data_IF_374042783988
#
_entry.id   IF_374042783988
#
_cell.length_a   1.000
_cell.length_b   1.000
_cell.length_c   1.000
_cell.angle_alpha   90.00
_cell.angle_beta   90.00
_cell.angle_gamma   90.00
#
_symmetry.space_group_name_H-M   'P 1'
#
loop_
_entity.id
_entity.type
_entity.pdbx_description
1 polymer ?
#
# COMPACT_ATOMS: atom_id res chain seq x y z
N UNK A 1 6.02 -9.57 16.58
CA UNK A 1 6.98 -11.02 16.69
C UNK A 1 7.19 -10.91 15.20
N UNK A 2 7.92 -10.75 14.31
CA UNK A 2 8.43 -10.91 13.65
C UNK A 2 9.79 -12.18 13.31
N UNK A 3 9.83 -12.93 11.89
CA UNK A 3 10.67 -13.69 12.07
C UNK A 3 11.38 -14.01 10.57
N UNK A 4 12.93 -14.27 10.51
CA UNK A 4 13.50 -14.33 9.32
C UNK A 4 12.88 -15.58 8.40
N UNK A 5 12.00 -16.15 8.33
CA UNK A 5 10.95 -17.29 7.51
C UNK A 5 10.46 -17.73 8.44
N UNK A 6 8.85 -18.88 7.88
CA UNK A 6 8.09 -19.45 8.41
C UNK A 6 7.19 -19.93 7.37
N UNK A 7 6.67 -21.04 8.57
CA UNK A 7 5.69 -22.24 7.73
C UNK A 7 4.02 -21.87 7.49
N UNK A 8 3.13 -22.48 6.91
CA UNK A 8 1.85 -22.02 6.74
C UNK A 8 1.63 -22.27 8.14
N UNK A 9 0.91 -21.07 9.20
CA UNK A 9 0.57 -20.75 10.05
C UNK A 9 1.12 -20.22 10.72
N UNK A 10 2.71 -19.51 10.74
CA UNK A 10 3.08 -18.93 11.44
C UNK A 10 2.55 -17.33 11.30
N UNK A 11 1.41 -16.96 10.35
CA UNK A 11 1.03 -15.69 10.32
C UNK A 11 0.11 -15.47 11.14
N UNK A 12 -0.05 -16.38 12.15
CA UNK A 12 -1.22 -16.37 13.38
C UNK A 12 -0.10 -15.50 14.24
N UNK A 13 1.05 -15.69 14.63
CA UNK A 13 2.00 -15.62 15.66
C UNK A 13 2.73 -14.53 14.84
N UNK A 14 3.73 -14.43 13.81
CA UNK A 14 4.62 -13.26 13.16
C UNK A 14 4.42 -12.60 11.99
N UNK A 15 4.98 -11.70 11.95
CA UNK A 15 4.95 -11.10 10.41
C UNK A 15 6.15 -11.64 10.29
N UNK A 16 6.58 -12.08 8.59
CA UNK A 16 7.32 -12.17 7.99
C UNK A 16 8.50 -11.40 7.80
N UNK A 17 9.97 -11.27 7.93
CA UNK A 17 10.84 -10.38 7.22
C UNK A 17 12.03 -11.04 6.16
N UNK A 18 12.35 -10.39 5.37
CA UNK A 18 12.63 -10.73 4.37
C UNK A 18 14.29 -11.04 4.54
N UNK A 19 15.17 -10.90 6.04
CA UNK A 19 16.36 -10.98 6.36
C UNK A 19 17.66 -9.80 5.78
N UNK A 20 18.39 -9.97 6.31
CA UNK A 20 19.25 -8.91 6.69
C UNK A 20 19.87 -8.70 4.79
N UNK A 21 20.23 -7.51 4.02
CA UNK A 21 20.45 -6.97 3.20
C UNK A 21 20.50 -5.73 2.57
N UNK A 22 21.71 -5.61 1.73
CA UNK A 22 22.43 -4.27 1.39
C UNK A 22 21.07 -3.40 0.98
N UNK A 23 20.84 -2.44 0.91
CA UNK A 23 20.13 -1.48 0.40
C UNK A 23 21.35 -0.67 -0.77
N UNK A 24 20.82 0.89 -1.41
CA UNK A 24 21.30 1.33 -2.03
C UNK A 24 21.44 1.06 -3.35
N UNK A 25 20.47 0.23 -3.55
CA UNK A 25 20.67 -0.69 -5.16
C UNK A 25 19.44 -1.10 -5.37
N UNK A 26 19.29 -0.61 -6.64
CA UNK A 26 17.22 -0.86 -7.49
C UNK A 26 17.09 -2.24 -7.26
N UNK A 27 18.04 -3.47 -7.00
CA UNK A 27 18.23 -4.30 -6.78
C UNK A 27 17.51 -5.06 -5.54
N UNK A 28 17.29 -3.87 -4.93
CA UNK A 28 16.86 -3.82 -3.44
C UNK A 28 15.40 -4.06 -3.35
N UNK A 29 15.25 -3.09 -4.36
CA UNK A 29 13.75 -2.62 -4.06
C UNK A 29 13.18 -3.38 -5.34
N UNK A 30 13.57 -3.74 -6.25
CA UNK A 30 13.25 -4.91 -7.76
C UNK A 30 13.31 -6.58 -6.89
N UNK A 31 13.50 -6.85 -6.08
CA UNK A 31 13.29 -8.28 -5.33
C UNK A 31 12.01 -7.96 -4.95
N UNK A 32 12.04 -6.93 -3.70
CA UNK A 32 11.34 -7.01 -2.37
C UNK A 32 9.77 -6.84 -3.42
N UNK A 33 9.36 -6.17 -3.83
CA UNK A 33 7.76 -6.29 -4.73
C UNK A 33 7.38 -7.35 -4.85
N UNK A 34 8.22 -8.43 -6.19
CA UNK A 34 7.57 -9.74 -6.30
C UNK A 34 7.81 -10.64 -4.68
N UNK A 35 8.49 -10.30 -4.48
CA UNK A 35 8.59 -11.01 -2.90
C UNK A 35 7.38 -10.76 -2.00
N UNK A 36 6.61 -9.73 -1.81
CA UNK A 36 5.92 -9.45 -1.43
C UNK A 36 4.64 -10.06 -1.45
N UNK A 37 4.20 -9.75 -2.98
CA UNK A 37 3.08 -10.52 -3.87
C UNK A 37 3.21 -12.24 -3.71
N UNK A 38 4.75 -12.21 -3.62
CA UNK A 38 4.94 -13.95 -3.81
C UNK A 38 4.49 -14.64 -2.50
N UNK A 39 4.80 -14.10 -0.83
CA UNK A 39 4.50 -14.18 -0.22
C UNK A 39 2.87 -13.93 0.65
N UNK A 40 2.35 -13.03 -0.01
CA UNK A 40 1.00 -12.97 0.48
C UNK A 40 0.31 -14.22 -0.44
N UNK A 41 0.80 -14.70 -1.65
CA UNK A 41 -0.24 -15.81 -2.68
C UNK A 41 0.40 -17.17 -1.63
N UNK A 42 1.68 -17.26 -0.94
CA UNK A 42 2.06 -18.41 0.22
C UNK A 42 1.25 -18.24 0.88
N UNK A 43 0.31 -17.59 1.33
CA UNK A 43 -0.50 -17.50 3.12
C UNK A 43 0.63 -16.46 3.57
N UNK A 44 1.33 -15.92 3.63
CA UNK A 44 2.23 -15.29 4.64
C UNK A 44 1.78 -14.14 4.22
N UNK A 45 0.88 -13.46 4.34
CA UNK A 45 0.13 -11.98 3.82
C UNK A 45 0.93 -10.61 4.69
N UNK A 46 1.19 -11.28 6.03
CA UNK A 46 2.53 -10.13 7.15
C UNK A 46 4.07 -10.08 6.98
N UNK A 47 4.36 -9.71 5.64
CA UNK A 47 5.33 -10.00 5.53
C UNK A 47 6.37 -8.11 5.85
N UNK A 48 7.35 -8.61 5.92
CA UNK A 48 8.10 -6.78 6.03
C UNK A 48 9.74 -7.06 5.12
N UNK A 49 10.48 -5.99 5.05
CA UNK A 49 11.79 -5.69 4.99
C UNK A 49 12.41 -4.23 5.33
N UNK A 50 13.19 -4.51 5.59
CA UNK A 50 14.06 -3.38 6.30
C UNK A 50 14.11 -2.17 5.16
N UNK A 51 14.01 -0.81 5.78
CA UNK A 51 14.17 0.28 4.91
C UNK A 51 15.10 0.51 4.31
N UNK A 52 15.42 0.24 3.36
CA UNK A 52 16.42 0.78 1.84
C UNK A 52 17.61 -0.21 2.44
N UNK A 53 17.27 -1.56 3.33
CA UNK A 53 17.95 -2.12 3.46
C UNK A 53 18.54 -2.28 5.37
N UNK A 54 19.26 -3.59 5.83
CA UNK A 54 19.99 -3.15 7.02
C UNK A 54 21.55 -2.66 6.80
N UNK A 55 21.75 -2.95 5.93
CA UNK A 55 23.15 -2.49 5.56
C UNK A 55 23.50 -1.64 4.68
N UNK A 56 24.64 -0.97 4.08
CA UNK A 56 24.82 -0.04 3.35
C UNK A 56 22.78 1.19 2.99
N UNK A 57 22.88 1.56 1.74
CA UNK A 57 21.63 2.62 1.86
C UNK A 57 22.22 3.55 1.95
N UNK A 58 21.66 4.17 2.32
CA UNK A 58 22.05 6.11 2.32
C UNK A 58 21.80 6.75 0.79
N UNK A 59 21.23 6.51 0.17
CA UNK A 59 20.80 6.83 -1.22
C UNK A 59 19.84 7.29 -0.73
N UNK A 60 19.49 8.92 -0.65
CA UNK A 60 18.63 9.58 -0.74
C UNK A 60 17.07 9.36 -1.58
N UNK A 61 17.33 9.22 -3.14
CA UNK A 61 16.44 8.58 -4.07
C UNK A 61 15.91 7.33 -4.17
N UNK A 62 16.80 6.36 -3.83
CA UNK A 62 16.32 4.83 -3.15
C UNK A 62 15.68 5.03 -1.91
N UNK A 63 15.90 5.39 -1.14
CA UNK A 63 15.77 5.50 0.57
C UNK A 63 14.32 6.22 0.45
N UNK A 64 14.41 7.49 -0.31
CA UNK A 64 12.88 7.73 -0.52
C UNK A 64 12.01 6.50 -1.20
N UNK A 65 12.27 6.41 -1.89
CA UNK A 65 11.61 5.67 -3.08
C UNK A 65 10.93 4.11 -2.66
N UNK A 66 11.97 3.87 -1.59
CA UNK A 66 11.57 2.70 -0.66
C UNK A 66 10.70 2.96 0.03
N UNK A 67 10.81 3.97 1.16
CA UNK A 67 9.95 4.74 1.94
C UNK A 67 8.45 4.85 1.09
N UNK A 68 8.35 5.36 -0.10
CA UNK A 68 7.38 5.67 -0.64
C UNK A 68 6.24 3.97 -0.73
N UNK A 69 6.71 3.28 -1.93
CA UNK A 69 5.64 1.67 -1.51
C UNK A 69 5.57 1.12 -0.73
N UNK A 70 6.17 1.12 0.33
CA UNK A 70 6.27 0.66 1.73
C UNK A 70 5.02 1.22 2.85
N UNK A 71 4.81 2.46 2.02
CA UNK A 71 3.60 3.04 2.87
C UNK A 71 2.57 2.18 2.73
N UNK A 72 2.14 1.43 1.52
CA UNK A 72 1.27 0.46 1.07
C UNK A 72 1.78 -0.75 1.04
N UNK A 73 1.94 -1.06 2.42
CA UNK A 73 2.26 -2.66 2.80
C UNK A 73 1.81 -2.83 4.17
N UNK A 74 1.78 -4.50 4.67
CA UNK A 74 1.25 -4.53 5.95
C UNK A 74 2.61 -4.57 6.87
N UNK A 75 3.37 -4.16 6.89
CA UNK A 75 4.56 -3.32 8.16
C UNK A 75 5.69 -2.48 7.25
N UNK A 76 6.06 -1.66 7.98
CA UNK A 76 7.08 -0.77 7.74
C UNK A 76 8.26 -1.49 8.66
N UNK A 77 9.54 -1.40 8.73
CA UNK A 77 10.86 -1.76 9.64
C UNK A 77 11.62 -1.24 8.98
N UNK A 78 12.25 -0.55 10.22
CA UNK A 78 13.85 0.71 9.76
C UNK A 78 14.86 -0.37 10.74
N UNK A 79 15.40 -0.97 10.21
CA UNK A 79 16.74 -1.44 11.15
C UNK A 79 18.45 -0.87 10.42
N UNK A 80 19.20 -0.37 11.55
CA UNK A 80 19.91 0.25 10.73
C UNK A 80 21.66 -0.59 10.79
N UNK A 81 21.75 -2.30 10.64
CA UNK A 81 22.92 -2.63 11.04
C UNK A 81 24.20 -2.15 12.00
N UNK A 82 23.13 -2.51 13.74
CA UNK A 82 24.17 -2.71 15.09
C UNK A 82 23.91 -1.05 15.30
N UNK A 83 23.19 -0.21 14.88
CA UNK A 83 23.35 0.96 15.25
C UNK A 83 24.76 1.66 14.18
N UNK A 84 25.06 1.31 13.25
CA UNK A 84 26.07 2.25 12.48
C UNK A 84 25.37 2.60 11.50
N UNK A 85 24.34 2.08 10.77
CA UNK A 85 23.78 2.98 9.79
C UNK A 85 22.50 3.49 9.23
N UNK A 86 22.71 4.54 10.23
CA UNK A 86 21.60 5.27 10.30
C UNK A 86 20.79 6.00 8.81
N UNK A 87 19.60 5.04 8.60
CA UNK A 87 18.69 5.75 7.65
C UNK A 87 17.06 5.87 8.13
N UNK A 88 16.92 6.56 9.56
CA UNK A 88 15.44 6.57 9.87
C UNK A 88 14.66 7.79 8.82
N UNK A 89 13.66 8.07 8.83
CA UNK A 89 13.00 8.90 7.94
C UNK A 89 13.53 10.32 8.06
N UNK A 90 13.96 11.03 8.56
CA UNK A 90 14.95 11.87 9.04
C UNK A 90 16.44 12.30 8.49
N UNK A 91 17.01 10.49 8.81
CA UNK A 91 18.31 10.67 8.73
C UNK A 91 19.39 11.34 7.43
N UNK A 92 18.49 11.34 6.24
CA UNK A 92 19.28 11.58 5.07
C UNK A 92 19.01 13.31 5.19
N UNK A 93 18.25 13.90 5.60
CA UNK A 93 18.15 15.23 5.13
C UNK A 93 17.02 15.40 3.98
N UNK A 94 16.65 16.92 4.01
CA UNK A 94 15.54 17.41 3.32
C UNK A 94 16.47 17.35 1.61
N UNK A 95 15.66 17.03 0.76
CA UNK A 95 13.59 16.84 0.58
C UNK A 95 13.36 14.97 1.48
N UNK A 96 14.21 14.07 1.39
CA UNK A 96 13.62 13.01 1.55
C UNK A 96 13.22 13.05 3.18
N UNK A 97 13.39 13.97 4.22
CA UNK A 97 12.53 14.46 5.39
C UNK A 97 11.28 14.02 5.44
N UNK A 98 11.49 15.95 4.70
CA UNK A 98 9.87 16.26 4.11
C UNK A 98 8.82 14.68 3.53
N UNK A 99 9.09 14.11 2.63
CA UNK A 99 8.61 13.08 1.65
C UNK A 99 8.49 11.77 3.04
N UNK A 100 9.25 11.55 3.21
CA UNK A 100 8.97 10.05 3.98
C UNK A 100 8.10 10.34 5.51
N UNK A 101 8.38 11.75 5.78
CA UNK A 101 6.92 11.81 6.88
C UNK A 101 5.84 12.26 6.50
N UNK A 102 5.76 12.46 5.66
CA UNK A 102 4.35 12.51 4.62
C UNK A 102 3.69 11.07 4.58
N UNK A 103 4.73 10.30 4.22
CA UNK A 103 3.99 8.81 3.85
C UNK A 103 3.82 8.56 4.99
N UNK A 104 4.55 8.42 5.92
CA UNK A 104 4.39 7.59 7.33
C UNK A 104 3.39 8.30 7.70
N UNK A 105 2.74 9.70 7.60
CA UNK A 105 1.68 10.02 8.01
C UNK A 105 0.27 9.57 7.19
N UNK A 106 0.59 9.48 5.79
CA UNK A 106 -0.53 8.90 5.14
C UNK A 106 -1.13 7.45 5.95
N UNK A 107 0.10 6.40 5.80
CA UNK A 107 0.18 4.78 6.38
C UNK A 107 -0.95 5.08 7.43
N UNK A 108 -0.39 5.95 8.40
CA UNK A 108 -0.88 6.08 9.47
C UNK A 108 -2.92 6.54 9.85
N UNK A 109 -3.10 7.36 8.42
CA UNK A 109 -4.40 7.78 8.48
C UNK A 109 -5.36 6.71 7.69
N UNK A 110 -4.27 5.90 7.00
CA UNK A 110 -4.96 4.91 5.69
C UNK A 110 -5.17 3.32 7.46
N UNK A 111 -5.09 3.90 8.20
CA UNK A 111 -4.61 2.17 9.09
C UNK A 111 -6.18 1.71 9.33
N UNK A 112 -7.34 2.27 9.03
CA UNK A 112 -8.89 1.68 8.98
C UNK A 112 -8.96 0.81 7.70
N UNK A 113 -8.14 1.71 6.84
CA UNK A 113 -8.82 0.39 5.24
C UNK A 113 -7.78 -0.34 5.73
N UNK A 114 -6.40 -0.26 6.01
CA UNK A 114 -5.38 -1.19 6.21
C UNK A 114 -5.88 -2.73 7.16
N UNK A 115 -6.31 -2.09 8.08
CA UNK A 115 -7.15 -3.21 9.32
C UNK A 115 -8.21 -4.21 8.82
N UNK A 116 -9.01 -3.42 8.09
CA UNK A 116 -10.13 -4.25 7.17
C UNK A 116 -9.21 -5.01 6.02
N UNK A 117 -8.19 -4.53 5.34
CA UNK A 117 -7.95 -5.60 4.36
C UNK A 117 -6.63 -6.35 4.76
N UNK A 118 -6.64 -6.83 6.13
CA UNK A 118 -5.70 -7.23 6.94
C UNK A 118 -6.45 -8.35 7.43
N UNK A 119 -7.93 -8.15 7.80
CA UNK A 119 -9.18 -9.09 8.01
C UNK A 119 -9.89 -9.71 7.12
N UNK A 120 -9.54 -9.38 5.62
CA UNK A 120 -9.65 -10.04 4.40
C UNK A 120 -8.53 -11.38 4.40
N UNK A 121 -7.28 -11.06 4.48
CA UNK A 121 -6.50 -11.48 4.75
C UNK A 121 -6.50 -13.13 5.68
N UNK A 122 -7.20 -13.04 6.89
CA UNK A 122 -8.15 -14.33 7.50
C UNK A 122 -8.54 -15.18 6.26
N UNK A 123 -9.59 -14.63 5.57
CA UNK A 123 -10.50 -15.31 4.90
C UNK A 123 -9.70 -15.92 3.29
N UNK A 124 -8.36 -15.28 2.75
CA UNK A 124 -7.29 -15.88 2.10
C UNK A 124 -6.95 -14.83 0.76
N UNK A 125 -7.41 -13.36 1.07
CA UNK A 125 -7.44 -12.55 0.43
C UNK A 125 -6.03 -11.16 0.76
N UNK A 126 -4.83 -11.66 0.46
CA UNK A 126 -3.51 -10.90 1.16
C UNK A 126 -4.20 -9.19 1.00
N UNK A 127 -3.01 -8.92 1.51
CA UNK A 127 -3.34 -7.18 1.70
C UNK A 127 -2.44 -6.34 0.22
N UNK A 128 -1.10 -6.91 0.50
CA UNK A 128 -0.72 -6.95 -1.19
C UNK A 128 -1.32 -8.03 -2.52
N UNK A 129 -1.99 -7.97 -3.41
CA UNK A 129 -2.37 -8.86 -4.35
C UNK A 129 -1.73 -8.32 -5.42
N UNK A 130 -1.31 -9.59 -6.30
CA UNK A 130 -1.05 -9.72 -7.60
C UNK A 130 -2.18 -9.37 -8.32
N UNK A 131 -1.84 -8.85 -9.47
CA UNK A 131 -2.74 -7.87 -10.64
C UNK A 131 -3.77 -9.21 -10.83
N UNK A 132 -3.29 -10.29 -10.92
CA UNK A 132 -4.19 -11.65 -11.88
C UNK A 132 -5.29 -11.82 -10.21
N UNK A 133 -5.28 -11.47 -9.36
CA UNK A 133 -6.13 -12.01 -8.22
C UNK A 133 -7.72 -11.21 -8.54
N UNK A 134 -6.84 -9.81 -8.87
CA UNK A 134 -8.19 -9.01 -8.87
C UNK A 134 -8.50 -8.54 -10.58
N UNK A 135 -7.88 -8.70 -11.75
CA UNK A 135 -7.94 -8.59 -13.15
C UNK A 135 -7.40 -9.98 -13.50
N UNK A 136 -7.90 -11.17 -13.46
CA UNK A 136 -7.26 -12.22 -14.33
C UNK A 136 -7.45 -12.23 -15.71
N UNK A 137 -6.31 -12.07 -16.33
CA UNK A 137 -6.06 -12.30 -18.24
C UNK A 137 -4.45 -12.46 -18.22
N UNK A 138 -4.42 -12.85 -19.28
CA UNK A 138 -3.24 -13.27 -19.97
C UNK A 138 -2.00 -12.51 -19.53
N UNK A 139 -2.20 -11.23 -19.86
CA UNK A 139 -1.34 -9.97 -19.54
C UNK A 139 -0.91 -10.16 -17.69
N UNK A 140 -2.06 -9.84 -17.27
CA UNK A 140 -1.42 -10.05 -15.52
C UNK A 140 -1.24 -11.60 -15.00
N UNK A 141 -1.10 -12.58 -15.57
CA UNK A 141 -0.50 -13.71 -15.56
C UNK A 141 0.76 -13.89 -16.05
N UNK A 142 1.46 -13.23 -16.67
CA UNK A 142 2.36 -12.64 -17.20
C UNK A 142 3.47 -11.90 -16.06
N UNK A 143 4.97 -11.51 -16.43
CA UNK A 143 6.21 -10.76 -15.92
C UNK A 143 5.81 -9.13 -15.82
N UNK A 144 5.06 -8.94 -17.05
CA UNK A 144 4.42 -7.38 -17.56
C UNK A 144 4.18 -7.01 -16.09
N UNK A 145 3.25 -6.94 -15.27
CA UNK A 145 2.99 -6.54 -13.95
C UNK A 145 3.83 -7.14 -12.52
N UNK A 146 4.44 -7.82 -12.62
CA UNK A 146 5.46 -8.07 -11.50
C UNK A 146 5.89 -7.02 -9.91
N UNK A 147 5.72 -6.20 -10.68
CA UNK A 147 6.70 -4.47 -10.00
C UNK A 147 5.46 -3.80 -10.21
N UNK A 148 3.96 -3.88 -10.07
CA UNK A 148 3.14 -3.55 -9.23
C UNK A 148 2.12 -4.25 -8.86
N UNK A 149 1.22 -4.07 -7.48
CA UNK A 149 0.38 -4.80 -7.14
C UNK A 149 -0.79 -3.74 -7.08
N UNK A 150 -1.87 -4.56 -6.36
CA UNK A 150 -3.31 -4.17 -5.76
C UNK A 150 -2.99 -3.92 -4.25
N UNK A 151 -3.20 -2.83 -3.65
CA UNK A 151 -3.03 -2.92 -1.93
C UNK A 151 -5.12 -2.67 -1.58
N UNK A 152 -5.15 -3.97 -1.16
CA UNK A 152 -6.46 -4.16 -1.08
C UNK A 152 -7.29 -4.00 -2.48
N UNK A 153 -8.96 -3.73 -2.26
CA UNK A 153 -9.35 -3.68 -4.03
C UNK A 153 -9.35 -2.73 -4.25
N UNK A 154 -8.51 -1.32 -4.17
CA UNK A 154 -9.05 -0.16 -4.45
C UNK A 154 -7.59 0.40 -4.95
N UNK A 155 -6.79 0.01 -4.23
CA UNK A 155 -5.20 0.94 -4.62
C UNK A 155 -4.42 0.48 -5.40
N UNK A 156 -4.21 1.05 -6.69
CA UNK A 156 -3.04 0.14 -7.49
C UNK A 156 -1.85 0.88 -7.17
N UNK A 157 -0.67 0.14 -6.95
CA UNK A 157 0.77 0.60 -6.40
C UNK A 157 1.50 0.52 -7.53
N UNK A 158 2.38 0.61 -8.24
CA UNK A 158 3.64 0.98 -9.45
C UNK A 158 4.72 1.42 -9.10
N UNK A 159 5.71 1.46 -8.23
CA UNK A 159 6.68 1.78 -7.62
C UNK A 159 7.64 1.93 -8.57
N UNK A 160 8.63 3.08 -8.55
CA UNK A 160 9.78 3.31 -9.30
C UNK A 160 10.55 2.02 -8.83
N UNK A 161 10.97 0.92 -9.69
CA UNK A 161 12.16 0.39 -8.66
C UNK A 161 12.88 -0.08 -9.30
N UNK A 162 13.87 0.81 -10.79
CA UNK A 162 14.59 0.69 -11.18
C UNK A 162 15.22 2.09 -11.61
N UNK A 163 16.34 2.32 -12.41
CA UNK A 163 16.85 3.31 -12.80
C UNK A 163 15.96 3.90 -13.98
N UNK A 164 15.77 5.19 -14.02
CA UNK A 164 14.27 5.60 -15.44
C UNK A 164 15.27 6.69 -16.01
N UNK A 165 14.54 6.77 -16.93
CA UNK A 165 14.94 7.96 -18.10
C UNK A 165 14.24 9.13 -17.47
N UNK A 166 14.94 10.28 -17.10
CA UNK A 166 13.85 11.18 -16.72
C UNK A 166 13.52 12.61 -17.99
N UNK A 167 11.97 13.04 -17.58
CA UNK A 167 11.46 14.22 -18.01
C UNK A 167 12.74 15.42 -18.16
N UNK A 168 12.17 16.26 -18.83
CA UNK A 168 12.49 17.66 -19.18
C UNK A 168 13.20 18.67 -17.69
N UNK A 169 12.30 17.95 -16.31
CA UNK A 169 12.20 18.38 -15.65
C UNK A 169 13.10 17.65 -14.51
N UNK A 170 13.36 16.77 -15.15
CA UNK A 170 14.39 15.90 -13.95
C UNK A 170 13.10 14.88 -12.80
N UNK A 171 12.09 14.45 -13.28
CA UNK A 171 10.87 13.40 -13.02
C UNK A 171 11.07 12.63 -13.86
N UNK A 172 11.64 11.24 -12.94
CA UNK A 172 11.40 9.86 -13.25
C UNK A 172 10.63 9.64 -13.97
N UNK A 173 10.36 8.64 -14.78
CA UNK A 173 9.29 8.04 -15.72
C UNK A 173 9.15 7.07 -15.38
N UNK A 174 7.68 6.27 -15.59
CA UNK A 174 7.68 4.99 -15.14
C UNK A 174 6.42 4.36 -15.86
N UNK A 175 7.18 3.59 -16.68
CA UNK A 175 6.72 3.49 -18.10
C UNK A 175 5.94 1.73 -17.65
N UNK A 176 4.57 1.06 -18.35
CA UNK A 176 4.23 -0.30 -18.04
C UNK A 176 3.17 -0.24 -17.19
N UNK A 177 2.43 0.57 -16.82
CA UNK A 177 1.70 0.85 -15.42
C UNK A 177 0.80 0.07 -16.32
N UNK A 178 0.06 -1.34 -15.91
CA UNK A 178 -1.17 -1.83 -16.27
C UNK A 178 -2.41 -1.35 -15.49
N UNK A 179 -3.52 -0.46 -16.05
CA UNK A 179 -4.45 -0.29 -15.38
C UNK A 179 -5.80 -1.31 -15.99
N UNK A 180 -6.46 -2.19 -15.01
CA UNK A 180 -7.46 -2.87 -15.76
C UNK A 180 -8.93 -2.02 -15.49
N UNK A 181 -9.25 -2.55 -16.58
CA UNK A 181 -10.74 -2.44 -16.94
C UNK A 181 -11.54 -1.27 -15.96
N UNK A 182 -12.14 0.13 -16.28
CA UNK A 182 -12.71 0.68 -15.70
C UNK A 182 -12.12 2.11 -15.39
N UNK A 183 -12.72 2.85 -14.75
CA UNK A 183 -11.85 4.69 -14.73
C UNK A 183 -10.91 4.27 -13.36
N UNK A 184 -9.57 4.89 -13.32
CA UNK A 184 -8.82 5.34 -12.51
C UNK A 184 -8.71 6.84 -12.03
N UNK A 185 -8.70 7.03 -10.96
CA UNK A 185 -7.58 8.60 -10.75
C UNK A 185 -6.48 7.97 -9.87
N UNK A 186 -5.26 9.39 -10.60
CA UNK A 186 -4.02 9.73 -9.88
C UNK A 186 -4.45 10.12 -8.08
N UNK A 187 -4.00 9.47 -7.28
CA UNK A 187 -4.20 9.69 -5.89
C UNK A 187 -4.08 10.93 -5.73
N UNK A 188 -3.07 11.32 -5.99
CA UNK A 188 -2.13 12.77 -5.76
C UNK A 188 -2.61 13.91 -6.48
N UNK A 189 -3.08 13.83 -8.08
CA UNK A 189 -3.42 14.56 -8.73
C UNK A 189 -5.05 14.82 -9.08
N UNK A 190 -5.94 13.77 -8.64
CA UNK A 190 -7.02 13.24 -9.13
C UNK A 190 -7.56 13.31 -10.63
N UNK A 191 -6.15 13.42 -11.15
CA UNK A 191 -6.35 12.91 -12.60
C UNK A 191 -7.05 11.68 -13.07
N UNK A 192 -8.04 11.56 -14.14
CA UNK A 192 -8.56 10.37 -14.49
C UNK A 192 -8.03 9.84 -15.67
N UNK A 193 -7.77 8.52 -15.64
CA UNK A 193 -7.52 7.58 -16.31
C UNK A 193 -8.56 6.62 -16.65
N UNK A 194 -8.40 6.05 -17.87
CA UNK A 194 -9.23 5.12 -18.62
C UNK A 194 -8.97 3.61 -18.86
N UNK A 195 -8.75 3.19 -17.84
CA UNK A 195 -7.90 1.77 -17.66
C UNK A 195 -8.57 0.49 -18.62
N UNK A 196 -7.70 -0.63 -19.01
CA UNK A 196 -7.92 -1.50 -20.10
C UNK A 196 -6.57 -1.35 -21.02
N UNK A 197 -5.43 -0.60 -20.61
CA UNK A 197 -4.79 -0.28 -20.97
C UNK A 197 -3.30 -0.35 -20.30
N UNK A 198 -2.23 -0.20 -20.80
CA UNK A 198 -0.62 0.40 -20.50
C UNK A 198 -0.13 1.78 -20.64
N UNK A 199 -0.49 2.58 -19.45
CA UNK A 199 -0.12 3.68 -19.05
C UNK A 199 1.51 3.62 -19.24
N UNK A 200 2.06 4.84 -20.28
CA UNK A 200 3.72 4.96 -20.03
C UNK A 200 4.01 6.40 -20.24
N UNK A 201 5.80 6.80 -20.05
CA UNK A 201 5.73 8.23 -19.61
C UNK A 201 4.88 8.86 -18.78
N UNK A 202 4.50 7.98 -17.58
CA UNK A 202 4.47 8.70 -16.50
C UNK A 202 4.93 9.72 -15.08
N UNK A 203 5.31 10.46 -15.63
CA UNK A 203 6.24 11.64 -14.47
C UNK A 203 5.79 11.31 -12.87
N UNK A 204 6.81 10.84 -12.62
CA UNK A 204 7.33 10.72 -11.63
C UNK A 204 7.87 11.40 -10.45
N UNK A 205 7.99 12.89 -10.08
CA UNK A 205 8.76 13.51 -8.75
C UNK A 205 9.01 12.55 -8.00
N UNK A 206 10.43 13.36 -7.43
CA UNK A 206 10.81 12.33 -6.07
C UNK A 206 9.64 12.24 -5.11
N UNK A 207 8.91 13.49 -4.96
CA UNK A 207 7.90 12.83 -3.68
C UNK A 207 6.43 11.94 -4.16
N UNK A 208 6.26 12.08 -5.22
CA UNK A 208 5.46 11.42 -6.06
C UNK A 208 5.66 9.64 -5.97
N UNK A 209 4.80 8.69 -5.59
CA UNK A 209 4.45 7.31 -6.16
C UNK A 209 3.76 7.33 -6.79
N UNK A 210 3.31 6.73 -8.06
CA UNK A 210 3.02 6.40 -8.95
C UNK A 210 1.28 5.42 -8.27
N UNK A 211 0.47 5.65 -7.81
CA UNK A 211 -0.41 5.03 -6.88
C UNK A 211 -1.59 5.79 -7.87
N UNK A 212 -2.74 4.79 -8.10
CA UNK A 212 -4.21 4.76 -8.72
C UNK A 212 -5.13 4.19 -7.32
N UNK A 213 -6.44 4.96 -7.77
CA UNK A 213 -7.56 4.64 -7.22
C UNK A 213 -8.68 4.07 -8.02
N UNK A 214 -9.26 2.80 -7.95
CA UNK A 214 -10.31 2.49 -8.62
C UNK A 214 -11.23 3.12 -8.44
N UNK A 215 -12.37 4.35 -9.61
CA UNK A 215 -13.62 4.41 -9.19
C UNK A 215 -14.58 3.82 -8.31
N UNK A 216 -15.47 3.98 -8.13
CA UNK A 216 -16.55 3.30 -6.64
C UNK A 216 -15.69 3.08 -5.69
N UNK A 217 -14.11 3.44 -5.05
CA UNK A 217 -13.13 3.47 -3.77
C UNK A 217 -14.35 3.56 -2.83
N UNK A 218 -13.90 3.01 -1.78
CA UNK A 218 -14.24 3.80 -0.05
C UNK A 218 -13.09 3.60 0.66
N UNK A 219 -12.67 4.66 0.96
CA UNK A 219 -11.52 4.21 1.70
C UNK A 219 -12.00 4.99 3.18
N UNK A 220 -11.86 4.11 3.93
CA UNK A 220 -11.97 4.56 5.29
C UNK A 220 -10.57 4.84 6.18
N UNK A 221 -10.58 6.09 6.81
CA UNK A 221 -9.29 6.73 6.98
C UNK A 221 -9.50 7.34 8.51
N UNK A 222 -8.68 7.45 9.55
CA UNK A 222 -8.43 7.93 10.69
C UNK A 222 -7.89 9.84 10.20
N UNK A 223 -7.99 10.52 11.30
CA UNK A 223 -7.50 11.98 11.39
C UNK A 223 -6.19 11.43 11.20
N UNK A 224 -4.99 13.09 10.80
CA UNK A 224 -3.87 12.76 10.75
C UNK A 224 -3.60 12.49 11.78
N UNK A 225 -2.41 11.89 12.26
CA UNK A 225 -2.16 11.52 13.50
C UNK A 225 -0.31 11.10 13.39
N UNK A 226 0.84 11.15 14.48
CA UNK A 226 1.97 10.86 14.56
C UNK A 226 2.04 9.18 14.87
N UNK A 227 1.14 8.55 15.64
CA UNK A 227 0.95 7.31 16.16
C UNK A 227 -0.28 6.93 16.37
N UNK A 228 -0.40 5.83 16.35
CA UNK A 228 -1.77 4.92 16.70
C UNK A 228 -2.78 5.65 17.86
N UNK A 229 -2.11 5.98 18.82
CA UNK A 229 -2.48 6.46 20.40
C UNK A 229 -2.99 7.98 19.91
N UNK A 230 -2.93 8.44 18.79
CA UNK A 230 -3.68 10.22 18.76
C UNK A 230 -4.29 10.31 17.88
N UNK A 231 -5.06 8.55 17.50
CA UNK A 231 -6.24 8.46 16.69
C UNK A 231 -7.27 8.61 17.53
N UNK A 232 -8.22 9.68 17.02
CA UNK A 232 -9.85 10.33 17.31
C UNK A 232 -10.55 8.78 16.97
N UNK A 233 -11.01 7.80 18.35
CA UNK A 233 -11.81 6.87 17.95
C UNK A 233 -13.09 7.45 18.00
N UNK A 234 -14.07 8.53 18.10
CA UNK A 234 -15.14 9.38 17.38
C UNK A 234 -14.79 9.98 16.17
N UNK A 235 -13.65 9.97 15.05
CA UNK A 235 -14.03 10.37 14.15
C UNK A 235 -13.40 9.42 13.13
N UNK A 236 -14.00 8.95 11.93
CA UNK A 236 -13.85 8.63 10.57
C UNK A 236 -14.05 9.49 9.59
N UNK A 237 -13.33 9.32 8.73
CA UNK A 237 -13.01 10.00 7.44
C UNK A 237 -13.41 8.90 6.56
N UNK A 238 -14.10 8.93 5.18
CA UNK A 238 -14.29 8.60 3.95
C UNK A 238 -13.74 9.12 3.50
N UNK A 239 -12.93 9.16 2.21
CA UNK A 239 -12.36 9.57 1.00
C UNK A 239 -13.27 8.71 -0.02
N UNK A 240 -14.21 8.79 -1.10
CA UNK A 240 -14.84 8.49 -1.71
C UNK A 240 -14.87 8.96 -3.49
N UNK A 241 -15.18 8.01 -4.06
CA UNK A 241 -14.41 7.80 -5.74
C UNK A 241 -15.62 7.45 -6.06
N UNK A 242 -16.91 8.39 -6.35
CA UNK A 242 -18.36 7.35 -6.51
C UNK A 242 -18.42 7.15 -7.85
N UNK A 243 -18.82 6.20 -8.14
CA UNK A 243 -19.29 5.22 -9.96
C UNK A 243 -19.78 4.22 -9.91
N UNK A 244 -21.19 4.36 -9.95
CA UNK A 244 -22.57 3.31 -10.09
C UNK A 244 -22.48 3.16 -8.41
N UNK A 245 -22.51 1.45 -8.24
CA UNK A 245 -23.05 1.12 -7.46
C UNK A 245 -21.25 0.47 -6.84
N UNK A 246 -21.37 0.68 -5.28
CA UNK A 246 -19.46 -0.06 -4.69
C UNK A 246 -20.44 0.04 -3.37
N UNK A 247 -19.53 -1.11 -2.82
CA UNK A 247 -19.68 -1.08 -0.94
C UNK A 247 -18.56 -1.61 -0.60
N UNK A 248 -18.39 -1.10 0.60
CA UNK A 248 -16.72 -1.42 1.19
C UNK A 248 -17.65 -1.90 2.77
N UNK A 249 -16.79 -2.59 3.24
CA UNK A 249 -17.00 -3.52 4.69
C UNK A 249 -15.90 -3.04 5.48
N UNK A 250 -15.73 -2.18 6.47
CA UNK A 250 -14.85 -1.73 7.36
C UNK A 250 -14.91 -2.79 8.57
N UNK A 251 -13.66 -3.13 9.00
CA UNK A 251 -13.74 -4.05 10.02
C UNK A 251 -12.91 -3.21 11.10
N UNK A 252 -13.24 -3.10 12.85
CA UNK A 252 -12.47 -2.63 13.77
C UNK A 252 -12.80 -3.94 14.64
N UNK A 253 -11.82 -4.17 15.98
CA UNK A 253 -11.65 -4.62 16.94
C UNK A 253 -10.93 -3.83 18.01
N UNK A 254 -11.00 -4.48 19.23
CA UNK A 254 -10.14 -3.84 20.49
C UNK A 254 -8.63 -3.78 19.83
N UNK A 255 -8.15 -4.37 19.35
CA UNK A 255 -6.73 -4.15 18.52
C UNK A 255 -5.85 -4.99 19.41
N UNK A 256 -6.35 -5.66 20.60
CA UNK A 256 -5.45 -6.17 21.14
C UNK A 256 -5.72 -7.91 22.46
N UNK A 257 -6.95 -7.71 22.13
CA UNK A 257 -7.61 -9.03 23.10
C UNK A 257 -7.96 -9.98 21.90
N UNK A 258 -7.92 -11.48 21.98
CA UNK A 258 -8.66 -12.61 20.76
C UNK A 258 -9.41 -12.37 21.05
N UNK A 259 -10.61 -10.97 21.83
CA UNK A 259 -12.16 -11.46 21.13
C UNK A 259 -13.25 -11.52 19.76
N UNK A 260 -11.96 -11.22 18.90
CA UNK A 260 -12.58 -10.97 17.67
C UNK A 260 -12.79 -12.76 17.38
N UNK A 261 -12.31 -13.63 17.89
CA UNK A 261 -12.07 -15.16 17.47
C UNK A 261 -13.78 -15.67 18.12
N UNK A 262 -14.39 -14.52 19.17
CA UNK A 262 -15.92 -15.21 19.32
C UNK A 262 -16.87 -14.42 18.81
N UNK A 263 -16.35 -13.17 17.84
CA UNK A 263 -17.15 -12.50 17.29
C UNK A 263 -17.48 -11.07 17.54
N UNK A 264 -16.28 -10.84 18.44
CA UNK A 264 -16.18 -9.75 19.53
C UNK A 264 -15.88 -8.66 17.98
N UNK A 265 -16.10 -8.37 17.12
CA UNK A 265 -15.42 -6.75 16.39
C UNK A 265 -17.07 -6.10 15.86
N UNK A 266 -16.47 -4.55 15.59
CA UNK A 266 -17.39 -4.78 14.53
C UNK A 266 -17.20 -4.47 12.99
N UNK A 267 -18.30 -4.21 12.33
CA UNK A 267 -18.42 -4.14 10.96
C UNK A 267 -19.31 -2.83 10.43
N UNK A 268 -18.80 -2.25 9.77
CA UNK A 268 -19.61 -1.00 8.88
C UNK A 268 -19.73 -1.29 7.48
N UNK A 269 -21.01 -1.27 7.29
CA UNK A 269 -21.12 -1.60 5.81
C UNK A 269 -21.10 -0.07 4.79
N UNK A 270 -20.42 0.37 4.08
CA UNK A 270 -20.84 1.70 4.09
C UNK A 270 -21.14 1.39 1.67
N UNK A 271 -21.93 2.38 1.71
CA UNK A 271 -22.56 1.53 -0.01
C UNK A 271 -22.57 3.56 -0.89
N UNK A 272 -22.15 3.00 -1.79
CA UNK A 272 -22.42 4.00 -2.58
C UNK A 272 -22.92 3.92 -3.88
N UNK A 273 -24.22 5.08 -4.28
CA UNK A 273 -25.14 4.98 -5.31
C UNK A 273 -25.10 6.18 -6.00
N UNK A 274 -24.59 6.25 -7.44
CA UNK A 274 -24.42 7.36 -8.35
C UNK A 274 -25.54 7.15 -9.69
N UNK A 275 -26.75 6.80 -8.92
CA UNK A 275 -27.72 6.70 -10.30
C UNK A 275 -28.15 7.96 -11.21
N UNK A 276 -27.27 9.41 -10.51
CA UNK A 276 -27.62 10.52 -11.47
C UNK A 276 -26.20 11.19 -11.13
N UNK A 277 -25.39 11.39 -12.25
CA UNK A 277 -24.20 11.91 -12.38
C UNK A 277 -24.00 13.48 -11.50
N UNK A 278 -25.14 14.30 -11.07
CA UNK A 278 -25.60 14.81 -9.95
C UNK A 278 -25.40 14.63 -8.78
N UNK A 279 -26.08 13.71 -8.54
CA UNK A 279 -26.24 12.59 -6.99
C UNK A 279 -25.41 11.66 -6.54
N UNK A 280 -25.13 11.68 -5.42
CA UNK A 280 -24.06 10.48 -4.88
C UNK A 280 -25.23 10.45 -3.43
N UNK A 281 -25.91 8.90 -3.69
CA UNK A 281 -26.59 8.55 -2.44
C UNK A 281 -24.72 7.49 -1.29
N UNK A 282 -25.00 8.08 -0.18
CA UNK A 282 -24.08 7.50 0.80
C UNK A 282 -24.85 6.50 1.97
N UNK A 283 -25.07 5.14 1.84
CA UNK A 283 -25.64 4.83 3.20
C UNK A 283 -24.27 4.14 4.02
N UNK A 284 -24.53 4.58 5.19
CA UNK A 284 -23.50 3.40 6.78
C UNK A 284 -24.51 2.63 7.15
N UNK A 285 -24.28 1.31 7.14
CA UNK A 285 -24.62 0.20 7.78
C UNK A 285 -24.08 -0.15 9.15
N UNK A 286 -23.93 0.45 10.51
CA UNK A 286 -23.36 -0.11 11.48
C UNK A 286 -23.81 -1.29 11.93
N UNK A 287 -23.07 -2.17 12.82
CA UNK A 287 -23.64 -3.10 13.26
C UNK A 287 -23.09 -3.45 14.33
#
# INVERSE_FOLDING_TARGET
IISLDGWAGTQRYAGVWSGDQTGGQWEYIRFHIPTYIGSGLSGQPNITSDMDGIFGGKNLVMNTRDFQWKTWTPMELNMDGWGSNEKYPHALGEPATSINRWYLKMKSCLMPYAYSIAREAVDGKPMIRAMFLEDPNPYTFGKATQYQFMYGPYFLIAPIYQETQMDDKGNDIRDGIYLPEGEWFDYFTGEKYTGGCVVNNFASPLWKLPVFVKAGAIIPMTNPNNNVGEIDKNLRIYELYPSGYSEFVEYDDDGITQAYLNGKGTTTRIEIKTNDPSKVSITIHPT
#
